data_IF_618643397359
#
_entry.id   IF_618643397359
#
_cell.length_a   1.000
_cell.length_b   1.000
_cell.length_c   1.000
_cell.angle_alpha   90.00
_cell.angle_beta   90.00
_cell.angle_gamma   90.00
#
_symmetry.space_group_name_H-M   'P 1'
#
loop_
_entity.id
_entity.type
_entity.pdbx_description
1 polymer ?
#
# COMPACT_ATOMS: atom_id res chain seq x y z
N UNK A 1 0.29 25.71 -17.71
CA UNK A 1 0.26 24.19 -17.56
C UNK A 1 -0.57 23.58 -16.70
N UNK A 2 -1.44 22.22 -17.52
CA UNK A 2 -2.71 21.86 -16.95
C UNK A 2 -1.95 20.97 -15.23
N UNK A 3 -2.65 21.46 -13.98
CA UNK A 3 -2.03 20.93 -13.03
C UNK A 3 -2.64 19.73 -13.09
N UNK A 4 -1.62 18.36 -12.49
CA UNK A 4 -1.63 17.08 -12.39
C UNK A 4 -2.77 16.81 -11.18
N UNK A 5 -3.24 15.65 -11.52
CA UNK A 5 -4.16 14.93 -10.49
C UNK A 5 -3.21 14.71 -9.28
N UNK A 6 -4.26 14.56 -8.30
CA UNK A 6 -3.91 14.35 -7.07
C UNK A 6 -4.07 12.77 -6.67
N UNK A 7 -2.95 11.98 -6.11
CA UNK A 7 -2.99 10.71 -5.82
C UNK A 7 -2.75 10.59 -4.35
N UNK A 8 -2.86 9.21 -3.81
CA UNK A 8 -2.67 8.64 -2.47
C UNK A 8 -1.28 7.72 -2.65
N UNK A 9 0.29 7.89 -1.66
CA UNK A 9 0.72 6.93 -1.86
C UNK A 9 1.01 6.29 -0.56
N UNK A 10 0.11 4.76 0.02
CA UNK A 10 -0.23 4.29 1.07
C UNK A 10 1.26 3.55 1.18
N UNK A 11 1.72 3.55 2.17
CA UNK A 11 2.33 2.53 3.39
C UNK A 11 2.49 2.20 4.40
N UNK A 12 2.83 0.75 5.02
CA UNK A 12 3.15 0.40 6.50
C UNK A 12 4.38 1.42 6.84
N UNK A 13 4.27 2.13 8.00
CA UNK A 13 5.42 2.78 8.25
C UNK A 13 6.19 2.16 9.84
N UNK A 14 7.40 1.67 9.49
CA UNK A 14 8.54 0.82 10.18
C UNK A 14 9.01 1.86 10.53
N UNK A 15 9.54 3.19 10.51
CA UNK A 15 10.21 3.96 11.36
C UNK A 15 10.03 4.18 12.64
N UNK A 16 11.50 3.97 13.25
CA UNK A 16 10.87 4.44 14.97
C UNK A 16 10.30 6.03 15.16
N UNK A 17 8.87 6.21 15.97
CA UNK A 17 8.66 7.23 15.96
C UNK A 17 7.35 6.92 16.54
N UNK A 18 6.57 8.38 16.80
CA UNK A 18 5.11 8.36 17.32
C UNK A 18 4.08 7.53 16.70
N UNK A 19 4.45 7.37 15.24
CA UNK A 19 3.80 6.43 14.43
C UNK A 19 4.53 4.98 13.96
N UNK A 20 5.22 4.81 14.35
CA UNK A 20 5.40 3.22 14.61
C UNK A 20 4.13 2.23 14.14
N UNK A 21 4.35 1.70 13.23
CA UNK A 21 3.29 0.49 12.64
C UNK A 21 1.87 1.19 12.37
N UNK A 22 1.68 2.75 12.15
CA UNK A 22 0.63 3.18 11.42
C UNK A 22 0.75 2.88 10.11
N UNK A 23 -0.47 3.13 9.07
CA UNK A 23 -0.52 3.21 7.45
C UNK A 23 0.02 4.64 7.58
N UNK A 24 0.86 4.99 6.71
CA UNK A 24 1.12 6.75 6.27
C UNK A 24 0.25 6.97 5.21
N UNK A 25 0.21 7.49 4.48
CA UNK A 25 -0.93 8.35 3.89
C UNK A 25 -0.06 9.45 2.94
N UNK A 26 0.48 9.78 2.20
CA UNK A 26 1.14 10.69 1.21
C UNK A 26 -0.11 11.07 0.33
N UNK A 27 -0.21 12.38 0.36
CA UNK A 27 -0.79 12.97 -0.74
C UNK A 27 -0.11 14.10 -1.68
N UNK A 28 -0.04 13.34 -3.28
CA UNK A 28 0.47 13.72 -4.04
C UNK A 28 0.15 14.50 -5.06
N UNK A 29 0.96 15.79 -5.44
CA UNK A 29 0.41 16.36 -6.89
C UNK A 29 1.61 15.99 -8.05
N UNK A 30 1.59 15.23 -8.47
CA UNK A 30 2.90 14.95 -9.44
C UNK A 30 4.05 14.44 -8.48
N UNK A 31 5.14 15.27 -8.53
CA UNK A 31 6.23 14.67 -7.68
C UNK A 31 5.93 15.26 -5.97
N UNK A 32 5.39 16.11 -6.00
CA UNK A 32 5.20 17.42 -4.80
C UNK A 32 4.36 16.48 -3.47
N UNK A 33 4.50 16.23 -2.32
CA UNK A 33 3.67 15.89 -1.32
C UNK A 33 3.00 17.22 -1.00
N UNK A 34 1.89 17.15 -0.74
CA UNK A 34 0.58 18.24 -0.68
C UNK A 34 0.53 17.76 1.10
N UNK A 35 0.28 16.76 1.68
CA UNK A 35 -0.31 16.44 2.36
C UNK A 35 0.33 14.76 3.03
N UNK A 36 -0.11 14.93 4.24
CA UNK A 36 0.66 13.58 4.77
C UNK A 36 0.24 13.18 6.20
N UNK A 37 -0.78 12.28 6.35
CA UNK A 37 -0.99 11.83 7.68
C UNK A 37 -1.20 9.63 7.94
N UNK A 38 -1.01 9.43 9.17
CA UNK A 38 -0.65 8.02 9.43
C UNK A 38 -2.06 8.11 10.41
N UNK A 39 -2.55 6.78 10.04
CA UNK A 39 -3.95 6.09 10.71
C UNK A 39 -3.00 4.70 11.26
N UNK A 40 -3.79 4.98 12.32
CA UNK A 40 -3.30 3.16 13.40
C UNK A 40 -4.65 2.83 12.76
N UNK A 41 -3.85 1.31 12.19
CA UNK A 41 -4.67 0.49 12.09
C UNK A 41 -5.65 -0.39 13.14
N UNK A 42 -5.01 -0.43 14.25
CA UNK A 42 -6.02 -1.27 14.94
C UNK A 42 -7.48 -0.37 15.23
N UNK A 43 -7.69 0.77 15.13
CA UNK A 43 -8.69 1.95 14.86
C UNK A 43 -9.05 2.01 13.31
N UNK A 44 -8.56 2.07 12.53
CA UNK A 44 -9.32 2.19 10.99
C UNK A 44 -9.04 1.07 10.18
N UNK A 45 -9.90 0.76 9.17
CA UNK A 45 -9.24 0.39 8.09
C UNK A 45 -9.51 1.17 6.84
N UNK A 46 -8.41 1.09 5.66
CA UNK A 46 -8.23 1.77 4.61
C UNK A 46 -9.39 1.03 3.53
N UNK A 47 -9.75 1.73 2.58
CA UNK A 47 -10.13 1.78 1.42
C UNK A 47 -9.69 2.52 0.73
N UNK A 48 -8.96 1.48 -0.51
CA UNK A 48 -8.01 2.24 -1.47
C UNK A 48 -8.85 2.12 -2.93
N UNK A 49 -9.13 3.23 -3.70
CA UNK A 49 -9.61 3.03 -4.97
C UNK A 49 -8.56 3.53 -6.09
N UNK A 50 -8.77 2.77 -7.34
CA UNK A 50 -8.07 3.34 -8.83
C UNK A 50 -6.73 2.98 -8.02
N UNK A 51 -5.99 1.77 -7.54
CA UNK A 51 -4.74 1.42 -6.74
C UNK A 51 -4.19 0.79 -8.20
N UNK A 52 -2.59 0.84 -7.87
CA UNK A 52 -1.54 0.74 -8.37
C UNK A 52 -0.42 -0.01 -7.60
N UNK A 53 0.52 -1.18 -7.60
CA UNK A 53 1.32 -1.60 -6.59
C UNK A 53 2.49 -1.28 -7.24
N UNK A 54 3.12 -0.41 -6.10
CA UNK A 54 4.40 0.56 -6.80
C UNK A 54 5.33 0.42 -6.49
N UNK A 55 6.43 -0.09 -7.44
CA UNK A 55 7.88 -0.43 -6.96
C UNK A 55 9.11 0.19 -7.41
N UNK A 56 10.12 0.58 -6.87
CA UNK A 56 11.46 1.29 -7.38
C UNK A 56 11.98 -0.24 -7.35
N UNK A 57 12.35 -0.93 -8.09
CA UNK A 57 12.99 -1.95 -8.71
C UNK A 57 14.85 -2.06 -7.72
N UNK A 58 15.01 -1.05 -8.75
CA UNK A 58 16.87 -0.81 -8.37
C UNK A 58 16.63 -0.83 -6.90
N UNK A 59 15.79 0.04 -6.10
CA UNK A 59 15.93 0.58 -4.46
C UNK A 59 15.45 -0.68 -3.98
N UNK A 60 14.68 -1.71 -4.54
CA UNK A 60 14.22 -2.91 -3.52
C UNK A 60 15.19 -4.26 -3.52
N UNK A 61 16.26 -3.81 -5.01
CA UNK A 61 17.30 -4.99 -5.31
C UNK A 61 18.50 -4.62 -3.59
N UNK A 62 18.62 -3.61 -3.75
CA UNK A 62 19.52 -2.90 -2.67
C UNK A 62 19.25 -3.25 -1.35
N UNK A 63 17.84 -3.33 -0.97
CA UNK A 63 17.17 -3.27 0.21
C UNK A 63 17.37 -5.03 0.51
N UNK A 64 16.25 -5.80 -0.51
CA UNK A 64 17.34 -7.21 -0.32
C UNK A 64 18.61 -7.74 -0.06
N UNK A 65 19.67 -7.03 -1.03
CA UNK A 65 21.01 -7.74 -0.64
C UNK A 65 21.76 -6.76 0.45
N UNK A 66 21.47 -6.12 0.90
CA UNK A 66 21.86 -5.22 2.04
C UNK A 66 21.24 -6.13 3.48
N UNK A 67 19.67 -6.43 2.94
CA UNK A 67 18.74 -6.87 4.03
C UNK A 67 18.70 -5.60 5.33
N UNK A 68 18.62 -4.54 4.82
CA UNK A 68 18.14 -3.22 5.53
C UNK A 68 17.28 -2.47 5.40
N UNK A 69 16.40 -2.80 6.20
CA UNK A 69 14.66 -1.82 5.93
C UNK A 69 15.19 -0.10 4.76
N UNK A 70 14.47 -0.02 3.99
CA UNK A 70 14.46 1.25 3.24
C UNK A 70 13.39 0.79 2.50
N UNK A 71 12.74 2.16 2.24
CA UNK A 71 11.41 2.55 1.50
C UNK A 71 11.70 2.24 -0.09
N UNK A 72 10.96 0.78 -0.50
CA UNK A 72 11.20 0.83 -1.81
C UNK A 72 9.93 0.41 -2.67
N UNK A 73 8.56 0.56 -2.18
CA UNK A 73 6.90 0.37 -2.12
C UNK A 73 6.17 1.02 -1.79
N UNK A 74 4.96 1.14 -2.55
CA UNK A 74 3.84 1.67 -1.70
C UNK A 74 2.84 1.18 -2.58
N UNK A 75 1.45 0.84 -2.13
CA UNK A 75 0.09 1.41 -2.97
C UNK A 75 -0.08 2.96 -3.36
N UNK A 76 0.11 3.17 -4.44
CA UNK A 76 -0.64 4.05 -5.35
C UNK A 76 -2.04 4.03 -5.66
N UNK A 77 -3.18 4.50 -5.16
CA UNK A 77 -4.57 5.15 -5.75
C UNK A 77 -4.68 6.75 -5.79
N UNK A 78 -6.53 6.54 -6.16
CA UNK A 78 -6.66 7.93 -6.65
C UNK A 78 -7.32 8.47 -5.50
N UNK A 79 -8.66 7.37 -4.29
CA UNK A 79 -8.53 7.71 -2.97
C UNK A 79 -8.25 7.04 -2.29
N UNK A 80 -8.63 7.56 -0.90
CA UNK A 80 -8.32 6.83 0.07
C UNK A 80 -9.39 6.65 1.64
N UNK A 81 -10.26 5.85 1.94
CA UNK A 81 -11.57 5.84 2.66
C UNK A 81 -10.73 5.29 4.37
N UNK A 82 -11.11 6.08 4.84
CA UNK A 82 -11.25 5.53 6.01
C UNK A 82 -12.20 4.73 6.70
N UNK A 83 -12.27 3.85 7.00
CA UNK A 83 -13.87 2.72 7.57
C UNK A 83 -13.20 2.67 9.22
N UNK A 84 -14.48 2.71 10.21
CA UNK A 84 -14.70 2.67 11.40
C UNK A 84 -16.01 2.36 11.67
N UNK A 85 -16.53 3.01 12.45
CA UNK A 85 -17.79 3.20 13.02
C UNK A 85 -19.20 3.38 11.96
N UNK A 86 -19.46 4.99 11.77
CA UNK A 86 -19.65 5.15 11.09
C UNK A 86 -19.84 5.10 9.18
N UNK A 87 -18.95 4.86 8.93
CA UNK A 87 -18.32 4.07 7.92
C UNK A 87 -18.30 2.37 7.85
N UNK A 88 -18.60 1.62 8.36
CA UNK A 88 -18.55 0.03 8.81
C UNK A 88 -16.85 -0.40 8.02
N UNK A 89 -16.33 -1.32 8.87
CA UNK A 89 -14.96 -1.93 8.00
C UNK A 89 -15.81 -3.03 6.82
N UNK A 90 -15.51 -3.59 5.82
CA UNK A 90 -15.50 -4.44 5.43
C UNK A 90 -14.84 -6.08 5.82
N UNK A 91 -15.39 -7.05 5.73
CA UNK A 91 -15.18 -7.81 5.68
C UNK A 91 -13.96 -8.60 4.98
N UNK A 92 -12.99 -9.41 5.44
CA UNK A 92 -11.82 -10.00 4.43
C UNK A 92 -11.67 -11.32 4.09
N UNK A 93 -12.44 -11.94 5.24
CA UNK A 93 -12.31 -13.61 5.45
C UNK A 93 -12.03 -14.51 4.75
N UNK A 94 -12.40 -13.76 3.39
CA UNK A 94 -12.20 -14.48 2.17
C UNK A 94 -11.66 -13.93 0.80
N UNK A 95 -10.94 -12.73 1.12
CA UNK A 95 -9.82 -11.53 0.58
C UNK A 95 -8.69 -12.31 0.49
N UNK A 96 -8.24 -11.91 -0.98
CA UNK A 96 -6.78 -12.77 -1.61
C UNK A 96 -5.78 -11.63 -0.59
N UNK A 97 -5.17 -12.00 -0.11
CA UNK A 97 -3.53 -11.14 0.45
C UNK A 97 -2.52 -10.86 -0.49
N UNK A 98 -1.95 -9.62 -0.80
CA UNK A 98 -1.29 -8.81 -1.07
C UNK A 98 0.27 -8.89 -0.32
N UNK A 99 1.57 -9.11 -0.66
CA UNK A 99 2.38 -9.31 -0.12
C UNK A 99 3.26 -8.04 -0.47
N UNK A 100 4.27 -7.59 0.50
CA UNK A 100 5.60 -6.61 -0.24
C UNK A 100 6.67 -6.83 1.27
N UNK A 101 7.52 -7.49 0.84
CA UNK A 101 8.40 -7.30 2.08
C UNK A 101 9.95 -7.40 1.31
N UNK A 102 10.28 -6.48 0.57
CA UNK A 102 11.65 -6.03 0.10
C UNK A 102 12.95 -6.43 1.07
N UNK A 103 13.19 -6.61 2.06
CA UNK A 103 14.08 -7.40 2.78
C UNK A 103 14.04 -9.28 2.35
N UNK A 104 12.47 -9.54 1.99
CA UNK A 104 12.38 -11.11 1.71
C UNK A 104 12.62 -11.14 0.17
N UNK A 105 11.87 -10.63 -0.31
CA UNK A 105 11.87 -10.96 -2.02
C UNK A 105 11.62 -9.18 -2.36
N UNK A 106 12.20 -8.47 -3.74
CA UNK A 106 11.85 -7.24 -3.45
C UNK A 106 10.95 -6.88 -4.29
N UNK A 107 10.04 -7.85 -4.97
CA UNK A 107 9.02 -7.77 -5.46
C UNK A 107 7.41 -7.62 -4.80
N UNK A 108 6.25 -7.13 -5.45
CA UNK A 108 4.81 -7.60 -4.80
C UNK A 108 4.17 -8.80 -5.29
N UNK A 109 3.92 -9.50 -4.13
CA UNK A 109 3.33 -10.94 -4.68
C UNK A 109 1.87 -11.04 -4.00
N UNK A 110 1.41 -12.39 -4.24
CA UNK A 110 -0.18 -12.48 -4.05
C UNK A 110 0.20 -13.74 -3.05
N UNK A 111 -1.04 -13.85 -2.61
CA UNK A 111 -0.69 -14.77 -1.95
C UNK A 111 -1.16 -16.52 -2.49
N UNK A 112 -2.28 -16.21 -3.88
CA UNK A 112 -2.58 -17.58 -4.25
C UNK A 112 -1.87 -18.08 -5.07
N UNK A 113 -0.20 -17.88 -5.62
CA UNK A 113 0.41 -18.19 -6.55
C UNK A 113 1.41 -18.50 -6.07
N UNK A 114 2.10 -19.04 -5.03
CA UNK A 114 2.97 -19.46 -4.03
C UNK A 114 4.68 -18.53 -4.75
N UNK A 115 4.11 -17.54 -4.90
CA UNK A 115 5.19 -16.58 -5.31
C UNK A 115 6.02 -16.83 -6.79
N UNK A 116 4.94 -17.08 -7.97
CA UNK A 116 5.45 -17.68 -8.71
C UNK A 116 5.56 -16.13 -9.63
N UNK A 117 4.63 -15.70 -9.59
CA UNK A 117 4.31 -14.03 -10.39
C UNK A 117 4.78 -13.10 -9.90
N UNK A 118 5.40 -12.45 -10.27
CA UNK A 118 5.64 -10.74 -9.93
C UNK A 118 4.55 -9.82 -10.24
N UNK A 119 4.02 -9.22 -9.18
CA UNK A 119 2.61 -8.24 -9.25
C UNK A 119 2.75 -6.99 -9.31
N UNK A 120 4.49 -6.63 -9.11
CA UNK A 120 4.70 -4.92 -9.64
C UNK A 120 3.97 -4.27 -10.65
N UNK A 121 3.63 -3.58 -10.19
CA UNK A 121 3.12 -2.15 -11.47
C UNK A 121 1.71 -2.45 -11.57
N UNK A 122 1.20 -3.54 -10.81
CA UNK A 122 -0.31 -4.35 -11.24
C UNK A 122 -1.13 -3.46 -10.85
N UNK A 123 -2.32 -3.00 -11.19
CA UNK A 123 -3.69 -2.26 -10.70
C UNK A 123 -4.97 -3.32 -10.40
N UNK A 124 -5.79 -2.96 -9.12
CA UNK A 124 -6.52 -2.88 -9.02
C UNK A 124 -7.65 -1.93 -8.98
N UNK A 125 -9.01 -2.27 -8.41
CA UNK A 125 -9.98 -1.22 -8.40
C UNK A 125 -10.23 -1.09 -6.88
N UNK A 126 -10.24 -2.13 -6.24
CA UNK A 126 -10.44 -1.67 -4.45
C UNK A 126 -9.30 -2.09 -4.17
N UNK A 127 -8.50 -2.08 -2.57
CA UNK A 127 -7.86 -2.83 -1.82
C UNK A 127 -8.25 -2.35 -0.80
N UNK A 128 -8.23 -3.01 0.51
CA UNK A 128 -8.60 -2.71 1.74
C UNK A 128 -7.39 -2.97 2.75
N UNK A 129 -6.96 -2.28 3.74
CA UNK A 129 -6.30 -2.95 4.34
C UNK A 129 -7.09 -4.09 6.12
N UNK A 130 -6.43 -4.56 6.63
CA UNK A 130 -6.99 -5.06 8.08
C UNK A 130 -5.24 -5.39 9.00
N UNK A 131 -5.12 -4.73 9.89
CA UNK A 131 -4.10 -4.31 10.40
C UNK A 131 -3.16 -3.96 9.48
N UNK A 132 -1.71 -4.77 9.61
CA UNK A 132 -0.66 -4.32 8.29
C UNK A 132 -0.57 -4.83 7.08
N UNK A 133 -1.64 -5.72 6.98
CA UNK A 133 -2.37 -6.58 5.80
C UNK A 133 -2.79 -5.51 4.64
N UNK A 134 -2.78 -5.93 3.48
CA UNK A 134 -3.21 -5.86 2.20
C UNK A 134 -3.82 -6.66 1.60
N UNK A 135 -5.58 -6.73 1.41
CA UNK A 135 -6.01 -7.52 0.68
C UNK A 135 -7.27 -7.19 -0.58
N UNK A 136 -7.51 -8.04 -1.95
CA UNK A 136 -7.92 -7.69 -2.76
C UNK A 136 -9.60 -7.40 -2.81
N UNK A 137 -10.43 -6.19 -2.76
CA UNK A 137 -11.30 -6.30 -2.99
C UNK A 137 -12.26 -6.38 -4.19
N UNK A 138 -11.57 -5.53 -5.31
CA UNK A 138 -12.30 -5.77 -6.34
C UNK A 138 -11.00 -5.60 -7.43
N UNK A 139 -10.97 -6.38 -8.26
CA UNK A 139 -9.73 -6.73 -9.44
C UNK A 139 -10.39 -5.32 -10.32
N UNK A 140 -8.85 -4.62 -11.40
CA UNK A 140 -9.68 -4.26 -12.43
C UNK A 140 -9.63 -5.16 -13.23
N UNK A 141 -11.07 -4.90 -14.34
CA UNK A 141 -11.53 -5.55 -15.48
C UNK A 141 -11.12 -4.78 -16.55
#
# INVERSE_FOLDING_TARGET
MKKKPLHGEVRFHLSNGPHYMFWQVKVKQGGKTVDAYYVDPKEYQLEMRGCKLWNRPNKAQQVFESGVHDVSGWVRCEEVMLRKSFYPKLPIDNLEKLYYNPIRDPHWRRESDSNEFIWDGSEYATLLTNGKQVYILEERV
#
